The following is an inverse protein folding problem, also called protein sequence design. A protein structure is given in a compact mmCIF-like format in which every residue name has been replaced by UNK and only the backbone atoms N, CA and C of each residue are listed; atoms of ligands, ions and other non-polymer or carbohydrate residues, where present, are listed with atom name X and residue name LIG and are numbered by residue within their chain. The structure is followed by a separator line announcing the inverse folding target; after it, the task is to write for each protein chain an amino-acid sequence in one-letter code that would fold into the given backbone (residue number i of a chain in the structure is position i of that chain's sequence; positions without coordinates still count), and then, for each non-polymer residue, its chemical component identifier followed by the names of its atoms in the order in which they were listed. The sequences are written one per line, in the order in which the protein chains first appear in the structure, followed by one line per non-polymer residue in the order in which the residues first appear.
data_IF_938370930352
#
_entry.id   IF_938370930352
#
_cell.length_a   1.000
_cell.length_b   1.000
_cell.length_c   1.000
_cell.angle_alpha   90.00
_cell.angle_beta   90.00
_cell.angle_gamma   90.00
#
_symmetry.space_group_name_H-M   'P 1'
#
loop_
_entity.id
_entity.type
_entity.pdbx_description
1 polymer ?
#
# COMPACT_ATOMS: atom_id res chain seq x y z
N UNK A 1 -14.64 6.28 4.73
CA UNK A 1 -13.65 6.21 3.25
C UNK A 1 -12.57 5.10 3.70
N UNK A 2 -11.88 4.24 3.22
CA UNK A 2 -11.23 3.19 3.82
C UNK A 2 -9.86 3.35 4.59
N UNK A 3 -9.80 2.94 5.89
CA UNK A 3 -9.37 2.46 6.76
C UNK A 3 -7.54 1.84 6.62
N UNK A 4 -6.69 2.15 7.10
CA UNK A 4 -5.28 1.39 7.30
C UNK A 4 -4.68 1.66 5.67
N UNK A 5 -4.18 2.77 6.11
CA UNK A 5 -3.01 3.32 4.69
C UNK A 5 -3.42 3.39 3.02
N UNK A 6 -4.83 2.19 3.10
CA UNK A 6 -5.15 1.71 1.76
C UNK A 6 -5.71 3.34 0.76
N UNK A 7 -6.44 4.43 1.37
CA UNK A 7 -7.07 5.76 1.10
C UNK A 7 -5.24 6.30 0.26
N UNK A 8 -4.72 6.09 0.65
CA UNK A 8 -3.49 6.83 0.67
C UNK A 8 -2.59 6.05 -0.53
N UNK A 9 -3.22 4.71 -1.10
CA UNK A 9 -2.36 4.14 -2.16
C UNK A 9 -2.25 4.92 -3.42
N UNK A 10 -1.10 5.02 -3.72
CA UNK A 10 -0.96 5.21 -5.40
C UNK A 10 -0.58 4.48 -6.64
N UNK A 11 -0.76 4.74 -7.56
CA UNK A 11 -0.42 3.66 -8.55
C UNK A 11 1.39 3.73 -8.47
N UNK A 12 1.64 2.28 -8.62
CA UNK A 12 3.25 2.21 -8.29
C UNK A 12 4.09 2.91 -9.53
N UNK A 13 3.44 2.92 -10.78
CA UNK A 13 4.22 3.56 -12.04
C UNK A 13 4.76 4.68 -11.51
N UNK A 14 3.50 5.81 -10.09
CA UNK A 14 3.69 7.20 -9.98
C UNK A 14 4.51 7.27 -8.91
N UNK A 15 4.94 6.00 -8.04
CA UNK A 15 5.63 6.14 -7.07
C UNK A 15 7.33 5.90 -7.71
N UNK A 16 6.98 5.01 -8.22
CA UNK A 16 8.58 5.01 -9.30
C UNK A 16 9.02 6.03 -10.18
N UNK A 17 8.60 6.73 -10.90
CA UNK A 17 8.63 7.74 -11.22
C UNK A 17 8.78 8.84 -10.49
N UNK A 18 8.30 9.02 -9.14
CA UNK A 18 8.56 10.21 -8.13
C UNK A 18 9.99 9.75 -7.14
N UNK A 19 10.14 8.48 -7.39
CA UNK A 19 11.66 8.37 -6.76
C UNK A 19 12.59 8.53 -7.88
N UNK A 20 12.73 8.34 -8.93
CA UNK A 20 13.96 8.86 -10.52
C UNK A 20 13.31 10.44 -10.51
N UNK A 21 12.42 11.38 -9.85
CA UNK A 21 12.71 12.53 -10.31
C UNK A 21 13.44 13.23 -9.10
N UNK A 22 12.96 12.56 -7.85
CA UNK A 22 13.42 12.94 -6.69
C UNK A 22 15.13 12.44 -6.45
N UNK A 23 16.01 11.79 -7.88
CA UNK A 23 17.32 11.94 -8.23
C UNK A 23 17.44 10.64 -7.73
N UNK A 24 17.15 9.36 -7.47
CA UNK A 24 17.27 7.76 -6.82
C UNK A 24 17.82 7.08 -8.51
N UNK A 25 18.76 6.88 -8.37
CA UNK A 25 19.01 5.50 -9.53
C UNK A 25 19.19 4.64 -9.20
N UNK A 26 18.92 3.56 -10.55
CA UNK A 26 18.67 1.92 -10.15
C UNK A 26 16.94 1.44 -8.96
N UNK A 27 16.45 2.32 -9.58
CA UNK A 27 14.52 2.14 -9.02
C UNK A 27 14.08 0.83 -9.38
N UNK A 28 13.89 -0.19 -8.33
CA UNK A 28 13.50 -1.10 -8.82
C UNK A 28 12.18 -1.80 -7.35
N UNK A 29 11.23 -2.66 -8.21
CA UNK A 29 10.61 -3.54 -7.01
C UNK A 29 11.11 -4.94 -6.73
N UNK A 30 10.88 -4.68 -5.66
CA UNK A 30 12.22 -6.21 -5.09
C UNK A 30 11.40 -7.18 -4.98
N UNK A 31 9.65 -6.68 -3.87
CA UNK A 31 9.27 -7.87 -3.08
C UNK A 31 7.74 -7.12 -3.24
N UNK A 32 7.08 -8.06 -3.76
CA UNK A 32 5.29 -7.53 -3.76
C UNK A 32 4.45 -8.12 -3.06
N UNK A 33 3.43 -8.13 -2.08
CA UNK A 33 2.29 -8.91 -1.20
C UNK A 33 1.06 -7.78 -2.04
N UNK A 34 0.65 -8.92 -2.96
CA UNK A 34 -0.69 -8.12 -3.24
C UNK A 34 -2.01 -8.76 -2.10
N UNK A 35 -2.92 -8.27 -1.89
CA UNK A 35 -3.82 -8.39 -0.58
C UNK A 35 -4.97 -9.64 -1.44
N UNK A 36 -5.14 -10.41 -1.13
CA UNK A 36 -6.49 -11.05 -1.18
C UNK A 36 -7.63 -10.46 -0.48
N UNK A 37 -8.67 -11.00 -0.37
CA UNK A 37 -10.05 -10.45 0.39
C UNK A 37 -9.91 -10.85 1.67
N UNK A 38 -9.23 -12.05 2.04
CA UNK A 38 -9.26 -12.67 3.29
C UNK A 38 -8.37 -11.79 4.21
N UNK A 39 -7.00 -11.74 3.32
CA UNK A 39 -5.72 -10.64 4.50
C UNK A 39 -6.51 -9.45 4.37
N UNK A 40 -7.05 -8.85 3.06
CA UNK A 40 -7.94 -7.62 3.12
C UNK A 40 -8.96 -7.54 4.61
N UNK A 41 -9.39 -8.10 4.62
CA UNK A 41 -10.66 -8.63 5.84
C UNK A 41 -10.08 -8.43 6.94
N UNK A 42 -8.86 -9.20 7.37
CA UNK A 42 -7.80 -9.27 8.22
C UNK A 42 -7.39 -7.64 8.79
N UNK A 43 -7.09 -6.99 7.92
CA UNK A 43 -6.51 -5.53 8.16
C UNK A 43 -7.19 -4.31 8.04
N UNK A 44 -8.60 -4.85 7.64
CA UNK A 44 -9.84 -3.97 7.65
C UNK A 44 -10.87 -3.86 8.83
N UNK A 45 -10.41 -5.40 10.01
CA UNK A 45 -11.15 -5.48 10.82
C UNK A 45 -10.71 -4.85 12.28
N UNK A 46 -11.20 -4.11 12.56
CA UNK A 46 -10.51 -3.24 13.70
C UNK A 46 -11.16 -4.71 15.02
N UNK A 47 -11.64 -5.34 15.05
CA UNK A 47 -11.86 -6.19 16.20
C UNK A 47 -10.96 -7.17 16.16
N UNK A 48 -10.03 -8.02 15.48
CA UNK A 48 -9.33 -8.98 15.04
C UNK A 48 -8.06 -8.26 15.03
N UNK A 49 -7.66 -6.96 15.36
CA UNK A 49 -6.45 -6.53 15.63
C UNK A 49 -5.70 -5.94 14.34
N UNK A 50 -6.80 -5.71 13.01
CA UNK A 50 -6.35 -4.57 11.94
C UNK A 50 -6.56 -3.74 11.83
N UNK A 51 -6.75 -2.79 13.16
CA UNK A 51 -6.93 -1.38 13.32
C UNK A 51 -5.90 -0.90 13.31
N UNK A 52 -5.62 0.01 11.99
CA UNK A 52 -4.82 0.80 11.79
C UNK A 52 -4.91 2.54 12.21
N UNK A 53 -4.35 3.06 12.98
CA UNK A 53 -4.27 4.48 14.07
C UNK A 53 -5.19 5.06 13.62
N UNK A 54 -5.42 5.10 12.03
CA UNK A 54 -6.36 6.19 11.71
C UNK A 54 -8.07 6.27 11.45
N UNK A 55 -8.11 4.64 11.90
CA UNK A 55 -9.97 4.75 11.53
C UNK A 55 -10.93 4.67 12.48
N UNK A 56 -11.94 5.10 13.06
CA UNK A 56 -12.57 4.79 13.90
C UNK A 56 -13.71 3.94 13.54
N UNK A 57 -13.66 2.73 14.41
CA UNK A 57 -14.58 1.81 14.09
C UNK A 57 -14.13 0.95 12.98
N UNK A 58 -15.08 -0.78 13.80
CA UNK A 58 -15.34 -1.42 12.27
C UNK A 58 -16.05 -0.86 11.47
N UNK A 59 -15.45 -1.62 9.74
CA UNK A 59 -16.89 -1.55 9.08
C UNK A 59 -18.11 -2.77 9.35
N UNK A 60 -19.15 -2.29 8.93
CA UNK A 60 -20.14 -3.29 9.27
C UNK A 60 -19.73 -4.48 8.16
N UNK A 61 -20.08 -6.06 8.35
CA UNK A 61 -19.74 -7.04 7.55
C UNK A 61 -20.21 -7.08 6.17
N UNK A 62 -20.61 -6.70 5.83
CA UNK A 62 -21.61 -6.64 4.65
C UNK A 62 -20.86 -5.57 3.87
N UNK A 63 -20.53 -3.84 4.80
CA UNK A 63 -19.37 -3.02 3.84
C UNK A 63 -18.22 -3.85 4.01
N UNK A 64 -17.43 -4.64 4.88
CA UNK A 64 -16.28 -4.69 4.66
C UNK A 64 -16.03 -6.34 3.62
N UNK A 65 -17.33 -6.87 3.63
CA UNK A 65 -17.39 -8.24 2.50
C UNK A 65 -17.52 -7.23 1.17
N UNK A 66 -18.30 -6.18 0.98
CA UNK A 66 -18.07 -5.35 -0.50
C UNK A 66 -16.75 -4.82 -0.89
N UNK A 67 -16.23 -4.25 0.21
CA UNK A 67 -14.76 -3.75 -0.28
C UNK A 67 -13.80 -4.46 -0.42
N UNK A 68 -13.34 -5.47 0.80
CA UNK A 68 -12.62 -6.46 0.89
C UNK A 68 -12.81 -7.20 -0.50
N UNK A 69 -13.71 -7.52 -1.27
CA UNK A 69 -13.95 -8.39 -2.53
C UNK A 69 -13.59 -6.86 -3.88
N UNK A 70 -13.68 -5.81 -3.62
CA UNK A 70 -13.47 -4.55 -4.45
C UNK A 70 -12.14 -4.61 -4.63
N UNK A 71 -11.55 -4.61 -3.18
CA UNK A 71 -9.78 -4.10 -3.75
C UNK A 71 -8.97 -5.33 -3.67
N UNK A 72 -9.81 -6.45 -3.29
CA UNK A 72 -8.33 -8.17 -4.20
C UNK A 72 -8.12 -8.07 -5.09
N UNK A 73 -6.36 -8.61 -5.08
CA UNK A 73 -5.92 -7.92 -6.34
C UNK A 73 -5.71 -6.66 -6.29
N UNK A 74 -5.89 -5.58 -6.03
CA UNK A 74 -5.54 -4.18 -6.33
C UNK A 74 -4.70 -3.59 -5.59
N UNK A 75 -5.13 -3.94 -4.27
CA UNK A 75 -3.96 -3.37 -3.23
C UNK A 75 -3.17 -4.38 -3.03
N UNK A 76 -1.57 -3.14 -2.96
CA UNK A 76 -0.28 -4.34 -2.84
C UNK A 76 0.66 -3.69 -1.73
N UNK A 77 1.50 -3.86 -0.83
CA UNK A 77 2.70 -3.23 -0.63
C UNK A 77 3.82 -4.05 -1.08
N UNK A 78 4.80 -3.06 -1.32
CA UNK A 78 5.58 -3.28 -2.33
C UNK A 78 6.96 -3.12 -1.89
N UNK A 79 8.21 -3.28 -1.62
CA UNK A 79 9.47 -3.22 -1.63
C UNK A 79 9.97 -2.82 -2.63
N UNK A 80 10.25 -1.11 -2.64
CA UNK A 80 11.77 0.08 -3.57
C UNK A 80 12.96 -0.32 -2.97
N UNK A 81 13.74 -0.28 -3.85
CA UNK A 81 14.96 -0.23 -3.64
C UNK A 81 15.41 1.18 -4.90
N UNK A 82 16.30 1.74 -4.49
CA UNK A 82 17.03 2.33 -4.82
C UNK A 82 18.41 2.92 -4.66
N UNK A 83 19.70 3.64 -5.42
CA UNK A 83 20.53 3.76 -4.67
C UNK A 83 20.50 5.49 -5.37
N UNK A 84 21.16 6.50 -4.23
CA UNK A 84 21.88 7.85 -4.51
C UNK A 84 22.91 7.85 -5.55
N UNK A 85 22.48 8.28 -6.74
CA UNK A 85 23.52 8.51 -7.60
C UNK A 85 25.04 8.98 -7.15
N UNK A 86 26.10 8.58 -7.77
CA UNK A 86 27.60 8.67 -7.24
C UNK A 86 27.98 10.08 -7.38
N UNK A 87 28.17 10.83 -5.91
CA UNK A 87 28.55 11.94 -6.35
C UNK A 87 29.37 12.50 -7.50
N UNK A 88 29.19 12.88 -8.51
CA UNK A 88 29.90 13.75 -9.12
C UNK A 88 30.85 14.80 -8.68
N UNK A 89 31.32 15.24 -7.62
CA UNK A 89 31.76 15.94 -7.00
C UNK A 89 31.93 17.28 -7.88
N UNK A 90 31.54 18.31 -8.08
CA UNK A 90 32.06 19.78 -8.88
C UNK A 90 33.32 19.92 -8.41
#
# INVERSE_FOLDING_TARGET
LYSACISGAIPEASYLAGLREAGLVDVAVRDRLVYDAAQLTGLLDSTTGGGCCCGEGSLPKETLARVTAALAGKVASIRVTGRKPDEMNP
#
